data_IF_836430929317
#
_entry.id   IF_836430929317
#
_cell.length_a   1.000
_cell.length_b   1.000
_cell.length_c   1.000
_cell.angle_alpha   90.00
_cell.angle_beta   90.00
_cell.angle_gamma   90.00
#
_symmetry.space_group_name_H-M   'P 1'
#
loop_
_entity.id
_entity.type
_entity.pdbx_description
1 polymer ?
#
# COMPACT_ATOMS: atom_id res chain seq x y z
N UNK A 1 17.20 9.88 14.30
CA UNK A 1 16.89 9.56 12.96
C UNK A 1 15.69 10.60 13.04
N UNK A 2 15.67 11.42 11.97
CA UNK A 2 14.36 12.16 12.00
C UNK A 2 13.25 11.53 10.99
N UNK A 3 11.84 11.70 10.83
CA UNK A 3 10.93 11.16 10.31
C UNK A 3 10.97 10.90 8.57
N UNK A 4 11.84 11.55 7.75
CA UNK A 4 12.60 12.02 6.84
C UNK A 4 13.50 10.90 6.39
N UNK A 5 14.52 10.61 7.83
CA UNK A 5 15.44 9.61 7.09
C UNK A 5 14.57 8.33 7.28
N UNK A 6 14.07 8.14 7.97
CA UNK A 6 13.07 6.84 8.07
C UNK A 6 12.18 6.60 6.99
N UNK A 7 11.39 7.64 6.11
CA UNK A 7 10.99 6.79 5.28
C UNK A 7 11.90 7.30 4.29
N UNK A 8 12.89 7.82 3.89
CA UNK A 8 13.62 7.08 2.79
C UNK A 8 14.51 5.66 3.16
N UNK A 9 14.91 5.76 4.18
CA UNK A 9 15.26 4.17 4.28
C UNK A 9 14.27 2.86 4.24
N UNK A 10 13.27 3.12 4.57
CA UNK A 10 12.03 2.36 4.67
C UNK A 10 11.65 1.92 2.91
N UNK A 11 11.54 3.19 2.24
CA UNK A 11 11.31 3.26 0.97
C UNK A 11 12.24 2.56 0.37
N UNK A 12 13.63 2.73 0.38
CA UNK A 12 14.85 1.83 -0.08
C UNK A 12 14.98 0.26 0.46
N UNK A 13 14.46 0.10 1.39
CA UNK A 13 14.42 -1.23 1.84
C UNK A 13 13.42 -2.25 1.34
N UNK A 14 12.47 -1.28 1.19
CA UNK A 14 11.24 -2.10 0.55
C UNK A 14 11.32 -2.17 -0.95
N UNK A 15 11.80 -1.50 -1.57
CA UNK A 15 12.21 -1.56 -3.19
C UNK A 15 13.46 -2.42 -3.54
N UNK A 16 14.06 -2.60 -2.62
CA UNK A 16 15.15 -3.79 -2.49
C UNK A 16 14.27 -5.31 -2.30
N UNK A 17 13.64 -5.09 -1.23
CA UNK A 17 12.38 -6.54 -1.08
C UNK A 17 11.68 -6.93 -2.49
N UNK A 18 11.12 -5.91 -2.59
CA UNK A 18 10.41 -6.49 -4.10
C UNK A 18 10.97 -6.89 -5.08
N UNK A 19 11.98 -5.83 -5.64
CA UNK A 19 12.72 -6.32 -6.30
C UNK A 19 13.67 -7.54 -6.40
N UNK A 20 13.93 -8.07 -5.40
CA UNK A 20 14.85 -9.45 -4.80
C UNK A 20 13.56 -10.67 -5.22
N UNK A 21 12.08 -10.37 -4.67
CA UNK A 21 11.12 -11.06 -4.75
C UNK A 21 10.49 -11.26 -5.88
N UNK A 22 10.18 -10.43 -6.89
CA UNK A 22 10.27 -10.45 -8.06
C UNK A 22 10.76 -10.28 -9.46
N UNK A 23 12.15 -10.42 -9.22
CA UNK A 23 12.95 -10.50 -10.13
C UNK A 23 13.40 -9.97 -11.04
N UNK A 24 12.96 -8.59 -10.98
CA UNK A 24 12.44 -7.39 -12.14
C UNK A 24 12.52 -6.01 -11.35
N UNK A 25 12.82 -5.03 -12.33
CA UNK A 25 13.01 -3.71 -12.34
C UNK A 25 11.53 -2.88 -11.41
N UNK A 26 11.45 -3.04 -9.97
CA UNK A 26 10.68 -2.15 -9.88
C UNK A 26 10.96 -0.74 -9.02
N UNK A 27 10.60 0.19 -8.88
CA UNK A 27 11.11 1.32 -8.42
C UNK A 27 9.68 1.98 -7.30
N UNK A 28 10.28 1.97 -6.20
CA UNK A 28 9.49 3.19 -5.27
C UNK A 28 9.59 4.65 -5.48
N UNK A 29 9.07 5.31 -6.44
CA UNK A 29 9.81 7.01 -6.41
C UNK A 29 9.75 7.69 -5.22
N UNK A 30 8.89 7.58 -4.53
CA UNK A 30 8.59 8.41 -3.52
C UNK A 30 7.42 7.60 -2.45
N UNK A 31 7.90 7.71 -0.74
CA UNK A 31 7.12 7.48 0.07
C UNK A 31 6.62 8.66 0.95
N UNK A 32 5.26 8.63 0.49
CA UNK A 32 4.62 10.53 1.02
C UNK A 32 3.63 9.74 2.65
N UNK A 33 4.06 10.47 3.72
CA UNK A 33 3.04 10.47 4.75
C UNK A 33 2.09 10.93 4.71
N UNK A 34 1.21 11.21 5.17
CA UNK A 34 -0.14 12.10 5.18
C UNK A 34 -1.22 12.11 6.58
N UNK A 35 -1.56 13.31 6.19
CA UNK A 35 -3.48 13.17 7.19
C UNK A 35 -4.36 13.98 6.60
N UNK A 36 -5.24 13.37 6.01
CA UNK A 36 -6.51 13.78 5.42
C UNK A 36 -7.53 14.57 6.13
N UNK A 37 -8.09 15.29 5.67
CA UNK A 37 -9.30 15.85 6.15
C UNK A 37 -10.46 15.67 6.88
N UNK A 38 -10.50 14.28 6.34
CA UNK A 38 -11.94 13.12 6.64
C UNK A 38 -10.97 12.51 8.28
N UNK A 39 -10.25 12.62 8.17
CA UNK A 39 -9.19 11.95 9.78
C UNK A 39 -8.53 10.93 9.40
N UNK A 40 -8.75 10.21 7.90
CA UNK A 40 -7.77 9.14 7.82
C UNK A 40 -6.33 9.75 7.70
N UNK A 41 -5.20 8.98 7.92
CA UNK A 41 -4.02 8.72 7.90
C UNK A 41 -3.04 7.35 7.26
N UNK A 42 -1.97 8.07 6.67
CA UNK A 42 -0.97 7.05 6.43
C UNK A 42 0.17 7.10 5.26
N UNK A 43 0.15 6.36 4.68
CA UNK A 43 1.04 6.10 3.76
C UNK A 43 0.89 5.82 1.97
N UNK A 44 1.47 6.82 1.57
CA UNK A 44 1.32 6.06 0.13
C UNK A 44 2.61 6.05 -0.42
N UNK A 45 2.95 5.03 -1.54
CA UNK A 45 4.20 4.95 -2.14
C UNK A 45 4.09 4.97 -3.78
N UNK A 46 4.78 5.61 -4.14
CA UNK A 46 4.54 5.88 -5.81
C UNK A 46 5.66 5.02 -6.47
N UNK A 47 4.88 3.73 -7.18
CA UNK A 47 5.48 2.75 -7.65
C UNK A 47 5.81 2.66 -9.41
N UNK A 48 6.79 2.39 -9.92
CA UNK A 48 6.86 2.01 -11.18
C UNK A 48 7.35 0.31 -11.59
N UNK A 49 6.21 0.05 -12.77
CA UNK A 49 7.32 -1.29 -13.09
C UNK A 49 6.21 -2.49 -12.23
N UNK A 50 5.74 -2.36 -11.51
CA UNK A 50 4.78 -3.39 -10.14
C UNK A 50 3.69 -3.38 -11.37
N UNK A 51 3.07 -4.86 -11.71
CA UNK A 51 1.87 -5.05 -12.28
C UNK A 51 0.33 -5.62 -10.84
N UNK A 52 -0.22 -6.15 -11.74
CA UNK A 52 -1.42 -6.55 -10.97
C UNK A 52 -1.13 -7.73 -10.33
N UNK A 53 -0.65 -8.51 -11.91
CA UNK A 53 -0.26 -10.22 -11.74
C UNK A 53 0.79 -10.61 -10.60
N UNK A 54 1.82 -9.74 -10.49
CA UNK A 54 2.55 -9.71 -9.31
C UNK A 54 1.96 -9.25 -8.00
N UNK A 55 1.09 -8.71 -7.57
CA UNK A 55 0.71 -8.27 -6.37
C UNK A 55 -0.72 -9.99 -6.28
N UNK A 56 -1.19 -10.14 -7.36
CA UNK A 56 -2.03 -11.60 -7.21
C UNK A 56 -1.29 -12.56 -6.61
N UNK A 57 0.02 -12.61 -7.78
CA UNK A 57 0.65 -13.98 -7.20
C UNK A 57 1.70 -14.06 -5.94
N UNK A 58 2.21 -12.78 -5.41
CA UNK A 58 3.06 -12.58 -4.53
C UNK A 58 2.26 -11.83 -3.19
N UNK A 59 1.11 -11.93 -3.38
CA UNK A 59 0.27 -10.81 -2.45
C UNK A 59 0.64 -11.62 -0.68
N UNK A 60 0.65 -12.74 -0.34
CA UNK A 60 0.81 -13.04 0.94
C UNK A 60 2.53 -11.79 1.42
N UNK A 61 3.40 -12.07 0.80
CA UNK A 61 5.11 -11.50 0.85
C UNK A 61 4.97 -9.99 0.87
N UNK A 62 4.23 -9.50 -0.43
CA UNK A 62 3.86 -7.84 -0.66
C UNK A 62 3.22 -7.46 0.72
N UNK A 63 2.15 -8.04 0.85
CA UNK A 63 0.90 -7.56 2.20
C UNK A 63 1.81 -8.14 3.38
N UNK A 64 2.78 -8.43 3.63
CA UNK A 64 3.78 -8.65 5.11
C UNK A 64 4.81 -7.65 4.70
N UNK A 65 5.65 -7.07 3.48
CA UNK A 65 6.25 -6.55 3.68
C UNK A 65 5.60 -4.85 3.82
N UNK A 66 4.37 -4.76 3.50
CA UNK A 66 3.60 -3.33 3.67
C UNK A 66 3.39 -3.41 5.09
N UNK A 67 2.85 -4.08 5.60
CA UNK A 67 2.70 -4.10 7.06
C UNK A 67 3.99 -3.69 7.56
N UNK A 68 5.04 -4.63 7.40
CA UNK A 68 6.18 -4.20 8.31
C UNK A 68 6.95 -2.64 8.42
N UNK A 69 6.72 -2.13 6.82
CA UNK A 69 7.15 -0.74 6.52
C UNK A 69 6.16 0.26 7.16
N UNK A 70 4.81 -0.32 7.36
CA UNK A 70 4.10 1.07 8.26
C UNK A 70 4.13 0.71 9.23
N UNK A 71 4.62 -0.58 10.13
CA UNK A 71 4.76 -0.36 11.56
C UNK A 71 6.23 0.22 11.95
N UNK A 72 7.20 0.58 11.11
CA UNK A 72 8.50 0.81 11.40
C UNK A 72 7.99 2.60 11.17
N UNK A 73 7.09 3.08 10.64
CA UNK A 73 6.64 4.37 11.04
C UNK A 73 5.46 4.82 11.95
N UNK A 74 5.26 3.51 12.59
CA UNK A 74 4.42 4.01 13.95
C UNK A 74 2.72 3.82 13.44
N UNK A 75 2.51 3.24 12.34
CA UNK A 75 1.08 3.41 11.25
C UNK A 75 0.82 1.82 11.38
N UNK A 76 -0.49 1.87 12.25
CA UNK A 76 -0.46 0.32 12.01
C UNK A 76 -2.33 0.05 11.33
N UNK A 77 -1.98 -0.49 9.85
CA UNK A 77 -2.79 -0.05 8.67
C UNK A 77 -3.97 -0.44 9.01
N UNK A 78 -5.25 -0.17 8.99
CA UNK A 78 -6.49 -0.87 8.88
C UNK A 78 -6.67 -1.03 7.30
N UNK A 79 -6.15 -0.44 6.24
CA UNK A 79 -6.62 -0.89 5.12
C UNK A 79 -5.06 -0.91 4.23
N UNK A 80 -4.68 -1.60 3.77
CA UNK A 80 -3.53 -1.92 2.50
C UNK A 80 -4.20 -1.94 1.21
N UNK A 81 -3.50 -1.52 -0.05
CA UNK A 81 -4.09 -1.41 -1.87
C UNK A 81 -3.00 -1.09 -2.32
N UNK A 82 -3.26 -1.75 -3.58
CA UNK A 82 -2.71 -1.32 -4.39
C UNK A 82 -3.53 0.10 -5.60
N UNK A 83 -3.10 0.75 -6.30
CA UNK A 83 -4.12 1.80 -6.91
C UNK A 83 -3.21 1.29 -8.38
N UNK A 84 -4.80 1.11 -8.95
CA UNK A 84 -3.94 0.71 -10.52
C UNK A 84 -3.78 2.07 -11.35
N UNK A 85 -3.35 1.99 -12.32
CA UNK A 85 -3.21 2.70 -13.10
C UNK A 85 -4.80 2.96 -14.30
N UNK A 86 -5.70 3.50 -14.79
CA UNK A 86 -7.02 3.39 -15.57
C UNK A 86 -7.03 2.81 -16.47
N UNK A 87 -7.53 1.73 -16.83
CA UNK A 87 -7.53 0.76 -18.20
C UNK A 87 -6.05 -0.07 -18.47
N UNK A 88 -5.15 0.08 -17.26
CA UNK A 88 -3.99 -0.62 -17.37
C UNK A 88 -3.89 -1.93 -16.06
N UNK A 89 -3.00 -2.65 -15.99
CA UNK A 89 -2.82 -3.53 -14.93
C UNK A 89 -1.25 -2.81 -14.25
N UNK A 90 -0.80 -1.52 -14.67
CA UNK A 90 0.28 -1.25 -14.03
C UNK A 90 0.06 -0.71 -12.49
N UNK A 91 0.77 -1.00 -11.37
CA UNK A 91 0.38 -0.59 -10.28
C UNK A 91 1.23 0.81 -10.24
N UNK A 92 0.05 1.97 -10.21
CA UNK A 92 0.68 3.55 -9.71
C UNK A 92 1.48 3.93 -8.07
N UNK A 93 0.35 3.23 -7.37
CA UNK A 93 0.65 3.09 -6.11
C UNK A 93 0.49 2.35 -4.69
N UNK A 94 1.22 1.81 -3.89
CA UNK A 94 1.19 1.31 -2.99
C UNK A 94 0.65 2.13 -2.02
N UNK A 95 -0.71 1.54 -1.14
CA UNK A 95 -1.22 2.26 0.08
C UNK A 95 -1.68 1.76 1.49
N UNK A 96 -1.21 1.99 2.39
CA UNK A 96 -1.22 2.06 4.00
C UNK A 96 -1.92 3.36 4.68
N UNK A 97 -3.35 2.60 5.18
CA UNK A 97 -4.22 3.68 5.86
C UNK A 97 -4.75 3.06 6.95
N UNK A 98 -4.62 4.07 8.23
CA UNK A 98 -5.54 3.81 8.77
C UNK A 98 -6.86 4.84 8.53
N UNK A 99 -7.88 4.19 7.83
CA UNK A 99 -9.46 4.79 7.81
C UNK A 99 -10.19 5.23 9.40
N UNK A 100 -10.82 6.51 9.06
CA UNK A 100 -11.77 7.30 9.86
C UNK A 100 -13.45 6.17 9.43
N UNK A 101 -13.88 5.87 10.72
CA UNK A 101 -15.23 5.63 10.49
C UNK A 101 -15.51 5.19 9.21
N UNK A 102 -15.98 6.92 8.83
CA UNK A 102 -16.68 6.79 7.33
C UNK A 102 -16.23 6.34 6.36
N UNK A 103 -14.75 6.33 6.25
CA UNK A 103 -14.24 5.51 5.06
C UNK A 103 -14.05 4.34 5.01
N UNK A 104 -14.02 3.64 6.37
CA UNK A 104 -14.49 2.61 7.13
C UNK A 104 -15.67 1.89 6.33
N UNK A 105 -16.79 2.40 6.43
CA UNK A 105 -18.11 1.75 6.05
C UNK A 105 -18.35 1.68 4.43
N UNK A 106 -17.29 2.54 3.67
CA UNK A 106 -17.42 2.32 2.37
C UNK A 106 -17.00 1.27 2.13
N UNK A 107 -15.41 0.49 2.61
CA UNK A 107 -15.14 -0.72 2.10
C UNK A 107 -16.06 -2.25 2.36
N UNK A 108 -16.27 -1.86 3.92
CA UNK A 108 -16.70 -2.61 4.74
C UNK A 108 -17.86 -3.84 4.14
N UNK A 109 -18.83 -3.07 3.77
CA UNK A 109 -19.86 -3.62 3.00
C UNK A 109 -19.34 -4.07 1.76
N UNK A 110 -17.82 -3.86 0.95
CA UNK A 110 -17.64 -4.36 -0.22
C UNK A 110 -17.61 -6.03 -0.30
N UNK A 111 -17.44 -7.01 -0.91
CA UNK A 111 -16.92 -8.29 -1.35
C UNK A 111 -15.75 -8.07 -2.37
N UNK A 112 -14.78 -8.96 -2.13
CA UNK A 112 -13.90 -9.17 -2.83
C UNK A 112 -12.85 -8.57 -2.78
N UNK A 113 -11.85 -8.62 -3.71
CA UNK A 113 -10.43 -7.76 -3.56
C UNK A 113 -10.33 -6.40 -4.63
N UNK A 114 -11.77 -6.05 -5.55
CA UNK A 114 -11.51 -5.21 -6.01
C UNK A 114 -12.99 -4.20 -5.89
N UNK A 115 -12.67 -3.91 -4.99
CA UNK A 115 -14.62 -2.78 -4.75
C UNK A 115 -14.41 -1.84 -5.95
N UNK A 116 -13.69 -1.65 -6.13
CA UNK A 116 -13.87 -0.23 -7.71
C UNK A 116 -12.74 -0.56 -8.68
N UNK A 117 -12.54 0.00 -9.85
CA UNK A 117 -11.76 -0.45 -10.97
C UNK A 117 -10.02 -0.10 -10.63
N UNK A 118 -10.18 0.99 -9.92
CA UNK A 118 -8.73 1.84 -9.57
C UNK A 118 -7.84 1.30 -8.33
N UNK A 119 -8.64 -0.20 -7.71
CA UNK A 119 -8.41 -0.24 -6.03
C UNK A 119 -8.47 -2.00 -6.31
N UNK A 120 -7.12 -2.21 -6.02
CA UNK A 120 -6.76 -3.40 -5.57
C UNK A 120 -6.55 -3.97 -4.19
N UNK A 121 -7.38 -4.67 -2.93
CA UNK A 121 -6.90 -4.18 -1.69
C UNK A 121 -5.89 -5.81 -1.52
N UNK A 122 -4.70 -5.42 -0.99
CA UNK A 122 -4.13 -6.64 0.01
C UNK A 122 -4.03 -7.04 1.04
N UNK A 123 -5.11 -6.18 1.84
CA UNK A 123 -5.76 -6.36 3.58
C UNK A 123 -6.91 -5.31 3.66
N UNK A 124 -7.78 -5.84 4.44
CA UNK A 124 -8.48 -5.06 5.42
C UNK A 124 -8.75 -5.61 6.69
N UNK A 125 -8.42 -4.89 7.58
CA UNK A 125 -8.74 -5.10 8.98
C UNK A 125 -9.86 -4.90 9.36
N UNK A 126 -11.02 -5.77 9.31
CA UNK A 126 -12.28 -5.29 9.49
C UNK A 126 -12.32 -5.20 11.23
N UNK A 127 -12.86 -4.04 11.56
CA UNK A 127 -13.00 -3.44 12.84
C UNK A 127 -14.12 -4.09 13.38
N UNK A 128 -14.44 -5.11 14.21
CA UNK A 128 -15.96 -5.54 14.83
C UNK A 128 -16.62 -4.62 15.68
#
# INVERSE_FOLDING_TARGET
MTIIDTLAKNRGELENKLRNLLAKPVFLIEMDAFALPCGCKGLTINTRGLQLDDLEIFEEHINEYMKKTSEDLEVEPSFLFARLVPGTAEVASLNSRVLCNRCYMDFARGTGKQPRPDIYILNFSRRE
#
